data_IF_310425241713
#
_entry.id   IF_310425241713
#
_cell.length_a   1.000
_cell.length_b   1.000
_cell.length_c   1.000
_cell.angle_alpha   90.00
_cell.angle_beta   90.00
_cell.angle_gamma   90.00
#
_symmetry.space_group_name_H-M   'P 1'
#
loop_
_entity.id
_entity.type
_entity.pdbx_description
1 polymer ?
#
# COMPACT_ATOMS: atom_id res chain seq x y z
N UNK A 1 1.83 31.20 1.23
CA UNK A 1 2.03 29.78 1.68
C UNK A 1 1.23 29.25 2.03
N UNK A 2 0.29 27.94 1.48
CA UNK A 2 -0.98 28.01 1.05
C UNK A 2 -0.43 26.32 1.65
N UNK A 3 -0.42 25.89 3.25
CA UNK A 3 -0.59 24.50 3.52
C UNK A 3 -1.48 23.52 3.18
N UNK A 4 -1.16 22.42 2.48
CA UNK A 4 -1.54 21.28 2.14
C UNK A 4 -1.84 20.47 3.48
N UNK A 5 -2.92 20.48 3.62
CA UNK A 5 -3.07 19.53 5.15
C UNK A 5 -3.25 17.89 4.75
N UNK A 6 -1.79 17.62 4.38
CA UNK A 6 -1.91 15.57 4.28
C UNK A 6 -2.55 14.93 5.34
N UNK A 7 -3.66 14.17 5.31
CA UNK A 7 -4.70 13.23 5.76
C UNK A 7 -4.16 11.80 6.13
N UNK A 8 -3.07 11.47 6.79
CA UNK A 8 -2.71 10.62 6.63
C UNK A 8 -3.91 9.10 7.54
N UNK A 9 -4.52 8.99 6.64
CA UNK A 9 -5.17 7.27 6.81
C UNK A 9 -4.63 6.17 7.03
N UNK A 10 -4.19 5.27 8.23
CA UNK A 10 -3.41 4.11 8.31
C UNK A 10 -5.08 3.32 8.55
N UNK A 11 -4.84 2.31 7.57
CA UNK A 11 -5.56 1.21 7.28
C UNK A 11 -4.74 0.23 6.99
N UNK A 12 -4.74 -0.97 8.24
CA UNK A 12 -3.90 -1.98 7.98
C UNK A 12 -5.11 -3.20 7.58
N UNK A 13 -4.15 -4.67 6.67
CA UNK A 13 -3.53 -5.04 7.00
C UNK A 13 -3.33 -5.88 6.01
N UNK A 14 -2.39 -6.62 5.46
CA UNK A 14 -2.10 -7.97 4.65
C UNK A 14 -1.66 -8.06 3.23
N UNK A 15 -1.26 -6.74 3.00
CA UNK A 15 -0.04 -7.18 1.40
C UNK A 15 0.70 -5.67 1.51
N UNK A 16 1.74 -5.88 1.45
CA UNK A 16 3.03 -5.43 0.27
C UNK A 16 2.57 -3.92 0.19
N UNK A 17 2.94 -2.68 1.19
CA UNK A 17 3.02 -1.79 1.60
C UNK A 17 3.83 -1.24 0.56
N UNK A 18 3.05 -0.72 -0.62
CA UNK A 18 3.46 0.45 -1.30
C UNK A 18 3.92 1.61 -1.09
N UNK A 19 4.80 2.31 -0.51
CA UNK A 19 4.90 4.11 -0.17
C UNK A 19 4.47 4.77 -1.12
N UNK A 20 3.01 5.34 -0.58
CA UNK A 20 2.23 6.60 -0.85
C UNK A 20 3.31 7.44 -0.99
N UNK A 21 3.91 8.01 -2.57
CA UNK A 21 4.43 8.95 -3.12
C UNK A 21 4.02 10.42 -2.81
N UNK A 22 2.98 10.21 -3.43
CA UNK A 22 2.05 11.81 -3.65
C UNK A 22 0.60 11.22 -4.44
N UNK A 23 -0.18 11.44 -3.69
CA UNK A 23 -2.10 11.59 -3.77
C UNK A 23 -2.40 13.28 -4.24
N UNK A 24 -3.13 12.73 -5.29
CA UNK A 24 -3.92 14.05 -6.07
C UNK A 24 -5.12 13.58 -6.78
N UNK A 25 -6.13 14.84 -6.10
CA UNK A 25 -7.47 14.66 -6.18
C UNK A 25 -7.07 15.00 -7.97
N UNK A 26 -7.67 14.32 -9.24
CA UNK A 26 -8.27 13.89 -10.14
C UNK A 26 -9.59 14.70 -10.63
N UNK A 27 -10.57 14.13 -10.02
CA UNK A 27 -11.72 14.83 -10.69
C UNK A 27 -12.47 14.64 -9.12
N UNK A 28 -13.32 16.02 -9.20
CA UNK A 28 -14.24 16.20 -7.98
C UNK A 28 -15.90 16.40 -8.24
N UNK A 29 -16.52 15.85 -7.32
CA UNK A 29 -18.15 15.69 -7.71
C UNK A 29 -18.52 17.37 -7.66
N UNK A 30 -19.49 18.32 -8.78
CA UNK A 30 -19.85 19.37 -8.52
C UNK A 30 -21.09 19.68 -6.97
N UNK A 31 -21.01 20.32 -6.17
CA UNK A 31 -21.47 20.11 -4.72
C UNK A 31 -23.26 21.01 -4.91
N UNK A 32 -23.09 21.26 -6.25
CA UNK A 32 -24.60 21.40 -6.95
C UNK A 32 -25.36 20.85 -7.67
N UNK A 33 -24.90 20.22 -8.44
CA UNK A 33 -25.36 19.13 -9.87
C UNK A 33 -25.07 17.49 -9.67
N UNK A 34 -23.69 17.46 -8.92
CA UNK A 34 -23.25 15.96 -8.60
C UNK A 34 -22.19 15.93 -9.42
N UNK A 35 -22.46 16.76 -10.98
CA UNK A 35 -21.53 16.05 -12.00
C UNK A 35 -20.01 15.96 -11.53
N UNK A 36 -19.48 14.89 -12.18
CA UNK A 36 -17.99 15.07 -11.67
C UNK A 36 -16.97 16.17 -12.66
N UNK A 37 -16.03 16.74 -12.30
CA UNK A 37 -15.61 17.73 -13.14
C UNK A 37 -13.75 17.49 -12.95
N UNK A 38 -13.16 18.19 -13.63
CA UNK A 38 -11.23 17.61 -13.37
C UNK A 38 -10.71 18.98 -12.68
N UNK A 39 -10.29 18.71 -11.66
CA UNK A 39 -9.85 19.37 -11.01
C UNK A 39 -8.15 20.14 -11.03
N UNK A 40 -8.18 20.83 -11.45
CA UNK A 40 -6.89 22.55 -11.63
C UNK A 40 -6.03 21.95 -10.72
N UNK A 41 -4.41 21.41 -11.59
CA UNK A 41 -2.99 21.45 -11.17
C UNK A 41 -3.29 22.54 -9.97
N UNK A 42 -3.04 23.94 -9.93
CA UNK A 42 -2.62 24.93 -9.55
C UNK A 42 -3.90 25.67 -8.89
N UNK A 43 -3.76 26.28 -8.03
CA UNK A 43 -4.70 27.38 -6.85
C UNK A 43 -5.79 26.78 -6.31
N UNK A 44 -6.59 27.66 -5.77
CA UNK A 44 -8.33 27.14 -5.16
C UNK A 44 -8.77 25.98 -5.48
N UNK A 45 -8.66 24.87 -5.16
CA UNK A 45 -9.34 23.73 -5.33
C UNK A 45 -11.16 24.29 -6.16
N UNK A 46 -11.67 24.28 -7.35
CA UNK A 46 -12.89 24.73 -7.04
C UNK A 46 -14.11 23.71 -6.59
N UNK A 47 -15.20 23.79 -6.49
CA UNK A 47 -16.22 23.17 -5.60
C UNK A 47 -17.38 23.03 -6.97
N UNK A 48 -17.65 24.12 -8.15
CA UNK A 48 -18.49 24.20 -8.33
C UNK A 48 -17.90 23.70 -10.01
N UNK A 49 -18.58 22.74 -10.93
CA UNK A 49 -17.96 22.52 -12.46
C UNK A 49 -18.09 23.55 -13.11
N UNK A 50 -18.98 24.45 -12.92
CA UNK A 50 -19.37 25.64 -13.89
C UNK A 50 -19.28 27.57 -12.95
N UNK A 51 -19.33 28.51 -13.84
CA UNK A 51 -19.89 29.64 -12.41
C UNK A 51 -21.30 29.60 -12.71
N UNK A 52 -21.90 28.75 -13.35
CA UNK A 52 -23.75 28.78 -13.47
C UNK A 52 -23.82 28.28 -12.01
N UNK A 53 -23.62 27.17 -11.95
CA UNK A 53 -23.64 26.30 -10.73
C UNK A 53 -23.23 26.71 -9.38
N UNK A 54 -22.54 27.77 -9.58
CA UNK A 54 -21.99 28.25 -8.33
C UNK A 54 -22.57 29.56 -7.80
N UNK A 55 -23.69 30.14 -9.31
CA UNK A 55 -24.33 31.24 -8.55
C UNK A 55 -25.42 30.84 -8.27
N UNK A 56 -25.77 29.58 -9.14
CA UNK A 56 -27.34 28.97 -8.32
C UNK A 56 -27.29 28.34 -6.89
N UNK A 57 -26.21 27.76 -6.62
CA UNK A 57 -25.60 27.67 -5.40
C UNK A 57 -25.68 28.58 -4.10
N UNK A 58 -25.40 29.76 -4.62
CA UNK A 58 -25.35 31.08 -3.69
C UNK A 58 -26.51 31.77 -3.64
N UNK A 59 -27.61 31.55 -4.65
CA UNK A 59 -29.19 31.78 -4.76
C UNK A 59 -29.82 30.98 -3.76
N UNK A 60 -29.51 29.97 -3.94
CA UNK A 60 -30.04 29.10 -2.66
C UNK A 60 -29.37 29.01 -1.52
N UNK A 61 -28.70 29.51 -0.80
CA UNK A 61 -27.96 29.40 0.57
C UNK A 61 -28.55 31.22 1.04
N UNK A 62 -29.26 31.66 -0.06
CA UNK A 62 -29.73 32.92 0.07
C UNK A 62 -30.74 33.20 -0.57
N UNK A 63 -31.93 32.43 -0.04
CA UNK A 63 -32.98 32.31 -0.52
C UNK A 63 -34.05 34.06 -0.54
N UNK A 64 -33.72 34.56 -1.28
CA UNK A 64 -35.17 35.83 -1.63
C UNK A 64 -36.67 35.18 -1.08
N UNK A 65 -37.17 36.54 -0.92
CA UNK A 65 -38.51 35.75 -0.03
C UNK A 65 -39.66 35.26 -0.97
N UNK A 66 -39.49 35.54 -2.35
CA UNK A 66 -39.80 34.71 -3.61
C UNK A 66 -39.45 33.93 -4.56
N UNK A 67 -38.25 33.63 -4.47
CA UNK A 67 -37.33 32.57 -5.13
C UNK A 67 -37.69 30.69 -4.94
N UNK A 68 -38.09 30.34 -5.97
CA UNK A 68 -37.70 28.52 -5.86
C UNK A 68 -36.51 28.69 -5.54
N UNK A 69 -36.34 27.89 -4.21
CA UNK A 69 -34.82 27.33 -4.30
C UNK A 69 -34.38 26.52 -5.63
N UNK A 70 -34.98 25.63 -6.42
CA UNK A 70 -34.67 24.80 -7.03
C UNK A 70 -34.28 23.28 -6.45
N UNK A 71 -33.60 22.56 -7.33
CA UNK A 71 -33.51 21.16 -6.65
C UNK A 71 -32.58 21.09 -5.40
N UNK A 72 -32.88 20.22 -4.27
CA UNK A 72 -31.60 19.91 -3.37
C UNK A 72 -30.33 20.27 -3.77
N UNK A 73 -28.68 20.34 -3.39
CA UNK A 73 -28.06 19.83 -3.54
C UNK A 73 -27.31 18.42 -2.92
N UNK A 74 -26.85 17.56 -3.69
CA UNK A 74 -26.05 16.10 -3.72
C UNK A 74 -25.78 16.56 -2.10
N UNK A 75 -26.16 15.40 -1.38
CA UNK A 75 -25.81 15.08 -0.01
C UNK A 75 -24.24 14.18 0.44
N UNK A 76 -24.06 14.34 -0.47
CA UNK A 76 -22.41 13.22 -0.34
C UNK A 76 -21.85 13.96 -1.75
N UNK A 77 -20.40 14.32 -2.03
CA UNK A 77 -19.59 14.59 -2.44
C UNK A 77 -18.08 13.82 -2.43
N UNK A 78 -18.27 13.08 -3.96
CA UNK A 78 -17.47 11.95 -3.73
C UNK A 78 -16.30 12.93 -4.55
N UNK A 79 -14.95 12.66 -4.10
CA UNK A 79 -13.64 12.18 -4.66
C UNK A 79 -12.43 11.45 -5.22
N UNK A 80 -12.34 11.64 -6.59
CA UNK A 80 -11.15 10.41 -6.76
C UNK A 80 -9.69 10.74 -6.98
N UNK A 81 -9.23 10.06 -6.09
CA UNK A 81 -8.14 10.65 -5.57
C UNK A 81 -6.96 9.60 -6.57
N UNK A 82 -5.96 10.28 -7.38
CA UNK A 82 -4.85 9.65 -8.16
C UNK A 82 -3.65 9.06 -6.70
N UNK A 83 -3.59 8.19 -6.79
CA UNK A 83 -1.92 7.64 -5.54
C UNK A 83 -1.00 7.20 -6.88
N UNK A 84 0.06 7.75 -6.90
CA UNK A 84 1.86 7.55 -7.42
C UNK A 84 2.07 6.90 -5.87
N UNK A 85 2.43 5.50 -6.24
CA UNK A 85 2.96 4.93 -5.30
C UNK A 85 4.69 4.60 -5.93
N UNK A 86 5.30 4.29 -5.39
CA UNK A 86 6.83 4.11 -5.38
C UNK A 86 7.12 3.01 -5.47
N UNK A 87 7.56 2.39 -6.49
CA UNK A 87 8.61 0.99 -6.84
C UNK A 87 9.00 0.84 -5.42
N UNK A 88 8.87 -0.51 -4.71
CA UNK A 88 9.54 -1.08 -3.97
C UNK A 88 11.00 -1.39 -4.04
N UNK A 89 11.82 -0.83 -3.39
CA UNK A 89 12.70 -1.40 -3.93
C UNK A 89 13.02 -2.69 -3.82
N UNK A 90 13.62 -3.35 -4.77
CA UNK A 90 13.40 -4.89 -4.88
C UNK A 90 14.41 -5.59 -4.20
N UNK A 91 13.49 -5.87 -2.78
CA UNK A 91 14.51 -6.80 -1.69
C UNK A 91 15.88 -7.24 -2.45
N UNK A 92 16.87 -7.14 -2.13
CA UNK A 92 17.72 -8.17 -2.26
C UNK A 92 17.02 -9.61 -2.33
N UNK A 93 17.58 -10.34 -3.60
CA UNK A 93 16.98 -11.80 -3.37
C UNK A 93 17.86 -12.76 -2.17
N UNK A 94 17.78 -12.37 -1.24
CA UNK A 94 18.64 -12.73 0.00
C UNK A 94 18.63 -14.33 0.10
N UNK A 95 17.75 -14.85 0.15
CA UNK A 95 16.99 -16.13 0.16
C UNK A 95 17.70 -17.33 -1.28
N UNK A 96 18.37 -16.56 -2.44
CA UNK A 96 19.00 -17.28 -3.22
C UNK A 96 20.49 -16.90 -3.19
N UNK A 97 20.52 -15.62 -2.59
CA UNK A 97 22.05 -15.50 -2.49
C UNK A 97 22.83 -16.44 -1.51
N UNK A 98 22.14 -16.18 -0.06
CA UNK A 98 22.52 -17.30 1.05
C UNK A 98 22.20 -19.21 0.45
N UNK A 99 21.25 -19.45 -0.29
CA UNK A 99 21.43 -20.66 -1.15
C UNK A 99 22.64 -21.16 -1.90
N UNK A 100 23.03 -20.15 -2.61
CA UNK A 100 24.40 -20.25 -3.78
C UNK A 100 25.55 -20.43 -2.51
N UNK A 101 25.57 -19.17 -1.32
CA UNK A 101 26.41 -19.53 -0.28
C UNK A 101 26.55 -20.50 0.01
N UNK A 102 25.57 -21.30 0.59
CA UNK A 102 25.58 -22.72 1.42
C UNK A 102 26.50 -23.65 0.39
N UNK A 103 25.79 -23.81 -1.06
CA UNK A 103 26.62 -24.34 -1.60
C UNK A 103 27.96 -24.58 -2.11
N UNK A 104 28.72 -22.93 -2.49
CA UNK A 104 30.02 -22.52 -2.18
C UNK A 104 30.26 -22.81 -1.21
N UNK A 105 29.95 -23.50 0.14
CA UNK A 105 30.68 -23.48 1.83
C UNK A 105 30.77 -24.90 1.60
N UNK A 106 29.89 -25.79 0.69
CA UNK A 106 29.96 -27.24 0.67
C UNK A 106 30.77 -27.99 -0.48
N UNK A 107 31.33 -27.25 -1.51
CA UNK A 107 32.21 -27.33 -2.41
C UNK A 107 33.49 -27.44 -2.39
N UNK A 108 33.87 -28.29 -1.86
CA UNK A 108 36.01 -28.07 -1.86
C UNK A 108 36.69 -27.94 -2.87
N UNK A 109 35.82 -27.51 -4.18
CA UNK A 109 36.70 -26.91 -4.96
C UNK A 109 36.90 -25.45 -5.27
N UNK A 110 35.87 -24.48 -4.48
CA UNK A 110 35.72 -23.37 -4.40
C UNK A 110 36.85 -22.95 -3.21
N UNK A 111 37.61 -21.63 -3.45
CA UNK A 111 38.77 -20.76 -2.75
C UNK A 111 38.25 -20.69 -1.18
N UNK A 112 36.92 -20.38 -1.40
CA UNK A 112 36.17 -19.96 -0.12
C UNK A 112 36.47 -20.43 1.14
N UNK A 113 36.29 -21.99 0.44
CA UNK A 113 36.57 -23.68 1.78
C UNK A 113 37.80 -23.58 2.65
N UNK A 114 38.70 -22.81 2.07
CA UNK A 114 40.15 -22.91 2.58
C UNK A 114 40.54 -21.70 2.59
N UNK A 115 40.22 -20.56 2.78
CA UNK A 115 39.94 -19.44 3.32
C UNK A 115 39.51 -18.78 4.66
N UNK A 116 40.22 -19.34 5.54
CA UNK A 116 39.58 -19.33 7.32
C UNK A 116 39.21 -17.83 7.36
N UNK A 117 39.89 -16.99 7.00
CA UNK A 117 39.51 -15.73 7.58
C UNK A 117 37.85 -15.37 7.16
N UNK A 118 38.11 -15.89 5.71
CA UNK A 118 36.23 -15.38 5.29
C UNK A 118 35.37 -16.14 6.13
N UNK A 119 35.08 -17.21 6.84
CA UNK A 119 34.73 -18.13 7.68
C UNK A 119 34.86 -17.30 8.80
N UNK A 120 34.83 -16.99 9.23
CA UNK A 120 34.93 -16.27 10.62
C UNK A 120 33.91 -14.55 10.31
N UNK A 121 34.10 -14.10 9.22
CA UNK A 121 33.87 -13.00 8.94
C UNK A 121 32.36 -13.41 8.17
N UNK A 122 31.91 -14.15 7.74
CA UNK A 122 30.87 -14.76 6.98
C UNK A 122 29.55 -15.28 8.17
N UNK A 123 30.65 -15.99 9.82
CA UNK A 123 29.91 -16.18 10.23
C UNK A 123 29.47 -14.77 11.18
N UNK A 124 30.51 -13.97 11.52
CA UNK A 124 29.94 -12.81 12.32
C UNK A 124 28.56 -12.03 11.30
N UNK A 125 28.66 -12.15 10.34
CA UNK A 125 27.17 -11.22 9.65
C UNK A 125 26.24 -12.57 9.37
N UNK A 126 26.52 -13.85 9.67
CA UNK A 126 24.57 -14.44 10.08
C UNK A 126 24.72 -14.37 11.29
N UNK A 127 25.33 -14.20 12.32
CA UNK A 127 25.08 -13.97 13.72
C UNK A 127 24.36 -12.28 14.07
N UNK A 128 25.07 -11.50 13.22
CA UNK A 128 24.54 -10.07 13.56
C UNK A 128 23.03 -10.20 12.69
N UNK A 129 22.91 -10.89 11.19
CA UNK A 129 21.53 -11.06 10.56
C UNK A 129 20.57 -11.69 11.73
N UNK A 130 20.50 -12.55 12.08
CA UNK A 130 19.52 -13.54 13.65
C UNK A 130 19.43 -12.56 14.17
N UNK A 131 20.27 -12.10 14.88
CA UNK A 131 20.13 -11.00 16.17
C UNK A 131 19.25 -9.81 15.69
N UNK A 132 19.24 -9.33 14.53
CA UNK A 132 18.21 -8.43 13.49
C UNK A 132 17.04 -8.96 13.74
N UNK A 133 16.90 -10.11 13.38
CA UNK A 133 15.50 -10.85 12.87
C UNK A 133 15.16 -10.98 14.13
N UNK A 134 15.58 -11.58 15.28
CA UNK A 134 15.10 -11.59 16.92
C UNK A 134 14.73 -10.06 16.91
N UNK A 135 15.72 -9.35 17.44
CA UNK A 135 15.07 -7.99 17.80
C UNK A 135 13.75 -7.30 16.62
N UNK A 136 13.81 -8.12 15.26
CA UNK A 136 12.43 -7.03 14.89
C UNK A 136 10.93 -8.34 14.82
N UNK A 137 11.39 -9.13 15.62
CA UNK A 137 10.12 -9.91 15.72
C UNK A 137 10.09 -10.36 17.37
N UNK A 138 10.00 -9.76 18.58
CA UNK A 138 9.34 -10.36 19.49
C UNK A 138 8.80 -11.32 19.86
N UNK A 139 9.52 -12.57 20.24
CA UNK A 139 8.49 -13.63 20.11
C UNK A 139 9.08 -14.78 19.45
N UNK A 140 9.89 -14.68 19.03
CA UNK A 140 10.80 -15.65 18.11
C UNK A 140 10.10 -15.87 16.41
N UNK A 141 10.76 -16.82 15.79
CA UNK A 141 10.60 -16.97 14.32
C UNK A 141 9.76 -17.80 14.15
N UNK A 142 8.86 -18.71 15.26
CA UNK A 142 8.38 -19.91 15.37
C UNK A 142 6.62 -19.21 14.83
N UNK A 143 6.18 -18.67 15.49
CA UNK A 143 4.71 -18.15 14.85
C UNK A 143 4.82 -17.86 13.21
N UNK A 144 6.10 -17.11 12.49
CA UNK A 144 6.13 -17.18 11.09
C UNK A 144 6.06 -18.21 10.26
N UNK A 145 6.98 -19.43 11.06
CA UNK A 145 7.03 -20.63 10.42
C UNK A 145 6.07 -21.46 10.79
N UNK A 146 5.41 -21.61 11.75
CA UNK A 146 3.99 -22.03 11.89
C UNK A 146 2.94 -21.42 10.34
N UNK A 147 2.99 -20.05 10.72
CA UNK A 147 1.67 -19.54 9.48
C UNK A 147 2.15 -20.08 8.30
N UNK A 148 3.39 -20.24 7.62
CA UNK A 148 3.76 -20.66 6.53
C UNK A 148 3.30 -21.89 6.54
N UNK A 149 3.73 -23.09 7.16
CA UNK A 149 3.70 -24.39 6.99
C UNK A 149 1.93 -24.57 7.15
N UNK A 150 1.01 -23.71 7.39
CA UNK A 150 0.01 -24.26 7.98
C UNK A 150 -1.12 -23.75 6.96
N UNK A 151 -0.54 -23.14 5.76
CA UNK A 151 -0.93 -22.90 4.33
C UNK A 151 -0.78 -23.70 3.48
N UNK A 152 -0.24 -25.12 3.54
CA UNK A 152 0.27 -26.09 2.33
C UNK A 152 -0.76 -27.48 3.39
N UNK A 153 -1.06 -26.84 4.11
CA UNK A 153 -2.75 -28.67 4.27
C UNK A 153 -3.20 -28.72 3.77
N UNK A 154 -3.15 -29.37 2.25
CA UNK A 154 -3.89 -30.10 1.23
C UNK A 154 -4.82 -30.97 1.58
N UNK A 155 -5.87 -30.62 2.47
CA UNK A 155 -6.94 -31.24 2.21
C UNK A 155 -6.98 -32.90 1.34
N UNK A 156 -6.72 -34.06 2.54
CA UNK A 156 -6.51 -35.52 1.68
C UNK A 156 -7.82 -35.00 0.78
N UNK A 157 -7.91 -35.74 -0.20
CA UNK A 157 -9.01 -35.64 -1.42
C UNK A 157 -9.91 -36.33 -0.83
N UNK A 158 -11.15 -36.01 -1.13
CA UNK A 158 -12.23 -36.92 -0.63
C UNK A 158 -12.32 -37.31 -2.13
N UNK A 159 -12.06 -38.36 -2.55
CA UNK A 159 -12.84 -39.07 -3.50
C UNK A 159 -13.96 -39.77 -2.93
N UNK A 160 -15.06 -39.10 -3.28
CA UNK A 160 -16.32 -39.51 -2.84
C UNK A 160 -16.67 -40.42 -4.18
N UNK A 161 -16.46 -41.73 -3.70
CA UNK A 161 -17.00 -43.03 -4.57
C UNK A 161 -18.70 -43.25 -4.47
N UNK A 162 -19.41 -43.18 -5.28
CA UNK A 162 -20.72 -43.22 -5.35
C UNK A 162 -20.99 -44.83 -5.83
N UNK A 163 -21.56 -45.55 -4.82
CA UNK A 163 -21.73 -46.38 -4.89
C UNK A 163 -23.09 -46.43 -5.74
N UNK A 164 -24.22 -47.33 -6.49
CA UNK A 164 -25.29 -47.18 -7.18
C UNK A 164 -26.31 -48.21 -6.18
#
# INVERSE_FOLDING_TARGET
>A
MSGVKTQEKVVGEGAEQARVIRERVVRRECRRCGEGFAQRAKGRPAMYCTPACRQQAWVQRHPRVDSDPGPPAPAVVHDIVERTLAPRPAAPDWISLLGLLAEQLGDDRTALVREHWHHRRLFTALQNATTALDTAHPGGLEPIVRRESGRYVVGPGRTGVQQQ
#
